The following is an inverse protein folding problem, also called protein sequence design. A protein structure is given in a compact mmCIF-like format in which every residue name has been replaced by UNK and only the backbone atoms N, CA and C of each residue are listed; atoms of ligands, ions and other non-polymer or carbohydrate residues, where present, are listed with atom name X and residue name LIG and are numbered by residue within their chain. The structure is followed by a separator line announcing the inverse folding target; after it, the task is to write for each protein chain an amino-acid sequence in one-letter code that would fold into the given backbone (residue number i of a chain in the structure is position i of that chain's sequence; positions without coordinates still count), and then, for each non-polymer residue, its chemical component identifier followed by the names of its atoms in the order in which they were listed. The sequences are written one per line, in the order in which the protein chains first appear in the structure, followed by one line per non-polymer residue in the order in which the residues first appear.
data_IF_737277610658
#
_entry.id   IF_737277610658
#
_cell.length_a   1.000
_cell.length_b   1.000
_cell.length_c   1.000
_cell.angle_alpha   90.00
_cell.angle_beta   90.00
_cell.angle_gamma   90.00
#
_symmetry.space_group_name_H-M   'P 1'
#
loop_
_entity.id
_entity.type
_entity.pdbx_description
1 polymer ?
#
# COMPACT_ATOMS: atom_id res chain seq x y z
N UNK A 1 15.23 7.98 10.38
CA UNK A 1 14.21 8.06 9.32
C UNK A 1 13.98 6.70 8.73
N UNK A 2 15.21 5.76 8.21
CA UNK A 2 14.77 4.39 7.55
C UNK A 2 14.62 3.27 8.34
N UNK A 3 14.59 3.17 9.92
CA UNK A 3 14.35 2.40 11.30
C UNK A 3 12.80 1.98 11.18
N UNK A 4 12.07 2.72 10.75
CA UNK A 4 10.91 3.18 11.20
C UNK A 4 9.99 2.54 9.90
N UNK A 5 10.51 2.66 8.71
CA UNK A 5 9.96 2.09 7.20
C UNK A 5 10.37 0.61 7.73
N UNK A 6 11.39 0.08 8.04
CA UNK A 6 12.05 -1.57 7.98
C UNK A 6 11.10 -1.87 9.49
N UNK A 7 11.01 -1.27 10.55
CA UNK A 7 9.92 -1.66 11.28
C UNK A 7 8.88 -2.15 10.98
N UNK A 8 7.83 -1.04 10.61
CA UNK A 8 6.65 -1.31 9.81
C UNK A 8 6.48 -2.49 8.38
N UNK A 9 7.91 -2.50 7.92
CA UNK A 9 8.17 -4.17 7.14
C UNK A 9 7.59 -5.37 7.84
N UNK A 10 8.99 -5.31 8.42
CA UNK A 10 8.99 -6.41 9.99
C UNK A 10 7.71 -7.02 10.46
N UNK A 11 7.16 -5.61 11.05
CA UNK A 11 5.53 -5.71 11.57
C UNK A 11 4.42 -6.55 10.71
N UNK A 12 4.54 -5.88 9.54
CA UNK A 12 3.73 -6.46 8.76
C UNK A 12 3.72 -8.13 8.28
N UNK A 13 4.85 -7.98 8.12
CA UNK A 13 5.29 -9.62 7.72
C UNK A 13 5.16 -10.86 9.01
N UNK A 14 5.64 -9.93 10.21
CA UNK A 14 4.96 -11.14 11.44
C UNK A 14 3.41 -10.93 12.03
N UNK A 15 2.75 -9.68 11.59
CA UNK A 15 1.53 -9.91 11.60
C UNK A 15 0.45 -10.71 10.53
N UNK A 16 1.02 -11.33 9.28
CA UNK A 16 0.13 -11.67 8.29
C UNK A 16 0.55 -12.79 7.37
N UNK A 17 -0.24 -13.98 7.85
CA UNK A 17 0.07 -14.81 6.44
C UNK A 17 -1.08 -14.82 5.34
N UNK A 18 -2.00 -13.37 5.56
CA UNK A 18 -2.66 -13.28 4.32
C UNK A 18 -2.29 -12.44 2.90
N UNK A 19 -2.02 -13.17 2.23
CA UNK A 19 -1.57 -12.05 0.58
C UNK A 19 -2.00 -10.55 0.60
N UNK A 20 -3.86 -10.36 0.61
CA UNK A 20 -3.99 -8.88 1.05
C UNK A 20 -3.56 -8.01 1.57
N UNK A 21 -2.82 -8.36 2.80
CA UNK A 21 -2.40 -7.53 3.45
C UNK A 21 -0.95 -7.39 3.18
N UNK A 22 -0.04 -8.40 2.55
CA UNK A 22 0.87 -8.14 1.71
C UNK A 22 1.24 -6.85 1.10
N UNK A 23 -0.39 -7.32 -0.13
CA UNK A 23 -0.30 -5.77 -1.23
C UNK A 23 -0.41 -4.75 -0.22
N UNK A 24 -1.61 -4.68 0.58
CA UNK A 24 -1.67 -3.12 1.24
C UNK A 24 -0.27 -2.50 1.67
N UNK A 25 0.55 -3.40 2.68
CA UNK A 25 1.44 -3.40 3.23
C UNK A 25 2.68 -2.60 2.17
N UNK A 26 3.34 -3.13 1.25
CA UNK A 26 4.12 -3.33 0.22
C UNK A 26 3.94 -1.92 -0.66
N UNK A 27 2.10 -1.56 -1.02
CA UNK A 27 2.17 -0.02 -1.72
C UNK A 27 2.56 0.90 -0.98
N UNK A 28 2.09 1.08 0.48
CA UNK A 28 2.41 1.84 1.53
C UNK A 28 3.86 1.86 1.51
N UNK A 29 4.57 0.96 1.47
CA UNK A 29 6.31 1.08 1.15
C UNK A 29 7.29 2.13 0.04
N UNK A 30 6.14 1.21 -1.15
CA UNK A 30 7.01 1.56 -2.59
C UNK A 30 5.94 3.28 -2.47
N UNK A 31 4.89 3.71 -1.88
CA UNK A 31 4.58 4.82 -2.04
C UNK A 31 5.53 5.73 -1.05
N UNK A 32 6.53 5.68 0.26
CA UNK A 32 7.11 6.34 0.78
C UNK A 32 8.29 6.04 -0.05
N UNK A 33 8.60 5.58 -0.64
CA UNK A 33 10.19 5.45 -1.62
C UNK A 33 9.95 6.37 -2.01
N UNK A 34 8.76 6.60 -3.29
CA UNK A 34 8.54 7.49 -4.46
C UNK A 34 8.33 8.85 -3.75
N UNK A 35 8.03 9.13 -2.40
CA UNK A 35 7.71 10.56 -2.13
C UNK A 35 9.64 10.89 -1.74
N UNK A 36 9.79 9.94 -1.06
CA UNK A 36 11.58 10.06 -0.58
C UNK A 36 12.19 10.45 -1.73
N UNK A 37 12.22 9.63 -3.17
CA UNK A 37 12.77 9.88 -4.61
C UNK A 37 12.72 11.66 -5.05
N UNK A 38 11.26 11.42 -4.51
CA UNK A 38 10.71 13.06 -5.36
C UNK A 38 11.29 14.42 -4.48
N UNK A 39 11.80 14.28 -3.22
CA UNK A 39 12.24 14.93 -2.64
C UNK A 39 13.94 15.24 -3.16
N UNK A 40 13.98 14.68 -3.74
CA UNK A 40 15.66 14.08 -4.17
C UNK A 40 15.64 14.53 -5.53
N UNK A 41 14.43 15.12 -6.25
CA UNK A 41 14.58 15.51 -7.47
C UNK A 41 14.12 17.24 -7.57
N UNK A 42 14.28 17.91 -8.69
CA UNK A 42 13.77 19.41 -8.51
C UNK A 42 12.96 19.73 -10.29
N UNK A 43 12.30 20.47 -9.56
CA UNK A 43 11.83 20.98 -10.72
C UNK A 43 10.28 20.33 -11.12
N UNK A 44 9.41 20.19 -12.21
CA UNK A 44 8.44 19.30 -12.36
C UNK A 44 8.21 18.09 -11.89
N UNK A 45 8.96 17.62 -11.83
CA UNK A 45 9.68 16.10 -11.70
C UNK A 45 9.39 15.44 -10.27
N UNK A 46 9.54 16.66 -9.23
CA UNK A 46 9.10 15.99 -8.24
C UNK A 46 7.53 16.49 -7.97
N UNK A 47 6.78 17.11 -8.49
CA UNK A 47 5.36 17.36 -8.73
C UNK A 47 4.71 15.98 -9.12
N UNK A 48 5.26 15.74 -10.51
CA UNK A 48 5.21 14.35 -10.96
C UNK A 48 5.27 12.98 -9.95
N UNK A 49 6.35 13.15 -9.32
CA UNK A 49 6.50 11.62 -8.63
C UNK A 49 5.46 11.70 -7.36
N UNK A 50 5.08 13.08 -6.52
CA UNK A 50 4.22 13.34 -5.50
C UNK A 50 3.20 12.71 -5.56
N UNK A 51 2.53 12.78 -6.56
CA UNK A 51 1.39 13.14 -7.22
C UNK A 51 0.81 11.30 -7.81
N UNK A 52 2.24 10.94 -8.21
CA UNK A 52 2.32 9.33 -8.99
C UNK A 52 2.17 8.53 -7.30
N UNK A 53 3.12 8.98 -6.26
CA UNK A 53 3.03 8.16 -5.48
C UNK A 53 1.62 8.13 -3.91
N UNK A 54 0.92 9.09 -4.52
CA UNK A 54 0.04 9.53 -3.73
C UNK A 54 -1.08 8.23 -4.48
N UNK A 55 -1.42 8.52 -5.71
CA UNK A 55 -1.87 8.12 -6.39
C UNK A 55 -1.74 6.46 -6.04
N UNK A 56 -0.66 5.80 -6.03
CA UNK A 56 -0.43 4.60 -6.40
C UNK A 56 -0.43 4.17 -4.85
N UNK A 57 -0.17 4.53 -3.42
CA UNK A 57 -1.08 4.68 -2.07
C UNK A 57 -2.63 4.25 -2.33
N UNK A 58 -3.57 5.52 -3.06
CA UNK A 58 -4.49 5.46 -2.84
C UNK A 58 -5.57 4.16 -3.57
N UNK A 59 -4.60 3.71 -5.20
CA UNK A 59 -5.39 2.68 -5.67
C UNK A 59 -4.79 1.00 -4.99
N UNK A 60 -3.73 1.26 -4.54
CA UNK A 60 -3.49 -0.19 -3.51
C UNK A 60 -4.26 -0.26 -2.82
N UNK A 61 -4.69 0.92 -1.80
CA UNK A 61 -5.95 1.11 -0.86
C UNK A 61 -6.98 0.71 -1.07
N UNK A 62 -7.49 1.37 -2.37
CA UNK A 62 -8.90 0.54 -2.93
C UNK A 62 -9.02 -0.87 -3.40
N UNK A 63 -8.07 -1.26 -3.91
CA UNK A 63 -7.79 -2.52 -4.38
C UNK A 63 -8.46 -3.49 -3.15
N UNK A 64 -7.61 -3.58 -2.36
CA UNK A 64 -7.74 -4.05 -1.21
C UNK A 64 -8.88 -3.88 -0.51
N UNK A 65 -9.34 -2.93 -0.38
CA UNK A 65 -10.62 -2.59 0.35
C UNK A 65 -11.71 -3.43 -0.65
N UNK A 66 -11.80 -3.37 -2.00
CA UNK A 66 -12.56 -4.36 -3.04
C UNK A 66 -12.34 -5.65 -2.15
N UNK A 67 -11.15 -6.07 -2.31
CA UNK A 67 -10.72 -7.52 -2.48
C UNK A 67 -11.90 -7.96 -1.08
N UNK A 68 -11.34 -7.52 0.10
CA UNK A 68 -11.80 -7.98 1.46
C UNK A 68 -13.50 -7.60 0.95
N UNK A 69 -14.09 -7.15 0.76
CA UNK A 69 -15.59 -6.81 0.08
C UNK A 69 -16.43 -8.37 -0.60
N UNK A 70 -14.98 -7.93 -1.53
CA UNK A 70 -15.60 -9.23 -2.41
C UNK A 70 -16.33 -10.83 -1.47
N UNK A 71 -14.63 -11.13 -1.05
CA UNK A 71 -14.25 -12.06 0.05
C UNK A 71 -15.86 -12.21 1.07
N UNK A 72 -16.31 -11.47 1.56
CA UNK A 72 -17.32 -11.29 2.54
C UNK A 72 -18.48 -11.14 2.21
N UNK A 73 -18.60 -11.23 0.83
CA UNK A 73 -20.00 -11.23 0.15
C UNK A 73 -19.87 -12.66 -0.55
N UNK A 74 -19.15 -13.25 -0.93
CA UNK A 74 -19.01 -15.14 -1.17
C UNK A 74 -19.10 -15.81 0.02
N UNK A 75 -18.88 -15.35 1.02
CA UNK A 75 -19.34 -16.13 1.88
C UNK A 75 -20.65 -16.29 2.73
N UNK A 76 -21.28 -14.72 2.46
CA UNK A 76 -23.19 -15.14 2.67
C UNK A 76 -23.72 -15.52 1.45
N UNK A 77 -23.53 -16.16 0.45
CA UNK A 77 -24.18 -16.54 -0.40
C UNK A 77 -23.74 -18.35 -0.40
N UNK A 78 -22.89 -18.79 0.44
CA UNK A 78 -23.17 -20.20 1.20
C UNK A 78 -23.52 -20.97 1.72
N UNK A 79 -24.66 -19.70 2.56
CA UNK A 79 -25.37 -20.01 3.64
C UNK A 79 -26.79 -19.91 3.42
N UNK A 80 -27.10 -19.64 2.48
CA UNK A 80 -28.75 -19.54 1.89
C UNK A 80 -28.66 -21.00 0.76
#
# INVERSE_FOLDING_TARGET
MILVEVLLLLFSFFLSDKFNRVIRNSGFIISTILIKLSFGTEGILNTILIVTAVLFGVIILAIHNKYETLEANKTSTFET
#
